data_IF_179047613818
#
_entry.id   IF_179047613818
#
_cell.length_a   1.000
_cell.length_b   1.000
_cell.length_c   1.000
_cell.angle_alpha   90.00
_cell.angle_beta   90.00
_cell.angle_gamma   90.00
#
_symmetry.space_group_name_H-M   'P 1'
#
loop_
_entity.id
_entity.type
_entity.pdbx_description
1 polymer ?
#
# COMPACT_ATOMS: atom_id res chain seq x y z
N UNK A 1 16.82 5.64 4.37
CA UNK A 1 16.21 4.99 2.71
C UNK A 1 17.63 4.44 2.62
N UNK A 2 17.87 3.70 2.03
CA UNK A 2 18.83 3.09 1.27
C UNK A 2 18.56 3.37 -0.59
N UNK A 3 19.63 4.28 -0.32
CA UNK A 3 19.67 4.83 -1.96
C UNK A 3 19.68 3.88 -2.74
N UNK A 4 18.99 3.91 -4.11
CA UNK A 4 19.23 3.31 -5.39
C UNK A 4 20.50 3.29 -5.48
N UNK A 5 20.83 1.71 -5.60
CA UNK A 5 22.47 1.61 -6.23
C UNK A 5 22.46 2.31 -7.81
N UNK A 6 23.34 2.47 -8.54
CA UNK A 6 23.76 2.60 -9.80
C UNK A 6 23.45 1.65 -10.56
N UNK A 7 23.91 0.44 -10.21
CA UNK A 7 23.01 -0.58 -10.92
C UNK A 7 21.79 -1.10 -11.07
N UNK A 8 20.64 -0.68 -10.05
CA UNK A 8 19.81 -0.63 -9.98
C UNK A 8 19.01 0.75 -10.63
N UNK A 9 19.61 1.92 -10.60
CA UNK A 9 19.22 2.86 -11.29
C UNK A 9 19.58 2.72 -13.09
N UNK A 10 20.43 1.78 -13.40
CA UNK A 10 20.91 1.61 -14.73
C UNK A 10 19.84 0.65 -15.37
N UNK A 11 19.68 -0.35 -14.01
CA UNK A 11 18.55 -1.65 -15.04
C UNK A 11 16.95 -1.14 -15.08
N UNK A 12 16.63 0.44 -14.18
CA UNK A 12 15.44 0.48 -14.38
C UNK A 12 15.19 1.68 -15.59
N UNK A 13 16.90 2.84 -16.37
CA UNK A 13 17.02 3.04 -17.56
C UNK A 13 16.40 2.05 -18.59
N UNK A 14 17.38 0.92 -18.53
CA UNK A 14 17.79 -0.20 -19.93
C UNK A 14 16.17 -0.53 -20.20
N UNK A 15 15.56 -0.88 -18.79
CA UNK A 15 14.10 -1.55 -18.97
C UNK A 15 12.74 -0.36 -19.86
N UNK A 16 12.98 0.89 -19.66
CA UNK A 16 12.50 1.97 -20.00
C UNK A 16 13.02 2.53 -21.22
N UNK A 17 13.84 2.42 -22.01
CA UNK A 17 14.80 3.25 -22.65
C UNK A 17 14.08 2.39 -24.06
N UNK A 18 13.90 1.39 -23.82
CA UNK A 18 12.93 0.56 -25.38
C UNK A 18 11.19 0.91 -25.33
N UNK A 19 10.79 1.81 -23.94
CA UNK A 19 9.04 2.16 -23.88
C UNK A 19 8.80 3.66 -23.62
N UNK A 20 9.80 4.40 -24.69
CA UNK A 20 9.48 5.86 -24.75
C UNK A 20 8.40 6.69 -25.47
N UNK A 21 7.83 5.38 -25.83
CA UNK A 21 6.59 5.88 -26.75
C UNK A 21 5.13 5.50 -25.98
N UNK A 22 5.57 5.08 -24.25
CA UNK A 22 4.72 4.98 -23.40
C UNK A 22 4.59 6.44 -22.37
N UNK A 23 3.54 6.83 -22.76
CA UNK A 23 2.40 7.59 -21.61
C UNK A 23 3.03 7.30 -20.22
N UNK A 24 3.21 8.71 -19.17
CA UNK A 24 3.03 8.67 -17.52
C UNK A 24 1.73 8.10 -17.21
N UNK A 25 0.89 8.47 -17.79
CA UNK A 25 -0.26 7.42 -17.15
C UNK A 25 -0.60 6.04 -17.62
N UNK A 26 -0.15 5.71 -18.98
CA UNK A 26 0.02 4.33 -19.40
C UNK A 26 0.73 3.66 -18.94
N UNK A 27 1.74 4.07 -18.47
CA UNK A 27 2.83 3.46 -17.14
C UNK A 27 2.37 3.15 -16.14
N UNK A 28 1.45 4.23 -15.77
CA UNK A 28 1.19 3.90 -14.08
C UNK A 28 -0.22 3.03 -14.16
N UNK A 29 -0.61 2.91 -15.22
CA UNK A 29 -2.13 1.86 -15.56
C UNK A 29 -1.55 0.69 -15.54
N UNK A 30 -0.65 0.19 -15.76
CA UNK A 30 0.31 -0.98 -15.96
C UNK A 30 0.47 -1.19 -14.90
N UNK A 31 1.39 -0.32 -13.93
CA UNK A 31 1.60 -1.15 -12.51
C UNK A 31 0.39 -1.43 -11.67
N UNK A 32 -0.38 -0.30 -11.79
CA UNK A 32 -1.77 -0.68 -11.04
C UNK A 32 -2.40 -1.85 -11.60
N UNK A 33 -2.62 -2.38 -12.57
CA UNK A 33 -2.86 -3.62 -13.00
C UNK A 33 -2.09 -4.76 -12.64
N UNK A 34 -0.83 -4.45 -12.50
CA UNK A 34 0.45 -5.50 -12.03
C UNK A 34 0.14 -5.60 -11.00
N UNK A 35 0.12 -4.67 -9.72
CA UNK A 35 -1.14 -4.56 -8.31
C UNK A 35 -1.49 -5.08 -8.16
N UNK A 36 -3.00 -5.11 -8.99
CA UNK A 36 -4.17 -5.69 -8.63
C UNK A 36 -4.43 -7.39 -9.09
N UNK A 37 -2.94 -7.61 -9.68
CA UNK A 37 -2.93 -9.13 -10.25
C UNK A 37 -2.59 -9.73 -9.10
N UNK A 38 -0.88 -9.15 -8.64
CA UNK A 38 -0.37 -9.74 -7.28
C UNK A 38 -1.32 -9.72 -6.05
N UNK A 39 -2.46 -8.80 -6.06
CA UNK A 39 -3.16 -8.98 -4.89
C UNK A 39 -4.32 -10.20 -4.92
N UNK A 40 -4.58 -10.36 -6.54
CA UNK A 40 -6.19 -11.02 -6.50
C UNK A 40 -6.20 -12.09 -6.04
N UNK A 41 -5.04 -13.14 -5.44
CA UNK A 41 -4.79 -14.04 -4.82
C UNK A 41 -5.15 -14.26 -3.13
N UNK A 42 -4.96 -12.92 -2.83
CA UNK A 42 -4.76 -12.79 -1.26
C UNK A 42 -5.70 -12.13 -0.80
N UNK A 43 -6.10 -12.44 0.32
CA UNK A 43 -6.88 -11.55 1.45
C UNK A 43 -6.88 -10.38 1.77
N UNK A 44 -7.82 -9.20 1.74
CA UNK A 44 -6.78 -7.96 1.85
C UNK A 44 -7.78 -7.49 3.24
N UNK A 45 -7.28 -7.27 4.26
CA UNK A 45 -7.91 -7.40 5.34
C UNK A 45 -7.29 -5.68 6.24
N UNK A 46 -8.27 -5.10 5.81
CA UNK A 46 -8.63 -3.33 6.28
C UNK A 46 -8.35 -3.39 8.14
N UNK A 47 -7.24 -2.59 8.27
CA UNK A 47 -7.71 -2.32 10.01
C UNK A 47 -7.60 -1.35 9.94
N UNK A 48 -8.66 -0.84 10.57
CA UNK A 48 -8.89 0.56 10.82
C UNK A 48 -8.06 1.03 12.32
N UNK A 49 -7.35 2.37 12.59
CA UNK A 49 -6.43 3.08 13.55
C UNK A 49 -6.47 2.25 14.71
N UNK A 50 -7.18 1.80 14.94
CA UNK A 50 -7.67 1.26 16.29
C UNK A 50 -6.80 0.07 16.73
N UNK A 51 -7.00 -0.78 15.44
CA UNK A 51 -5.98 -2.02 15.26
C UNK A 51 -4.43 -1.75 15.01
N UNK A 52 -4.45 -0.79 14.32
CA UNK A 52 -2.78 -0.74 14.31
C UNK A 52 -2.10 0.07 15.70
N UNK A 53 -2.83 0.50 16.58
CA UNK A 53 -2.78 0.99 18.00
C UNK A 53 -2.50 -0.68 18.79
N UNK A 54 -3.56 -1.26 18.69
CA UNK A 54 -3.39 -2.24 19.81
C UNK A 54 -2.28 -3.56 19.30
N UNK A 55 -1.81 -3.26 18.01
CA UNK A 55 -0.81 -4.18 17.35
C UNK A 55 0.51 -3.89 17.50
N UNK A 56 0.66 -2.57 17.65
CA UNK A 56 1.78 -1.97 17.83
C UNK A 56 2.13 -1.76 18.63
N UNK A 57 1.01 -1.71 20.28
CA UNK A 57 1.47 -1.72 21.40
C UNK A 57 2.17 -3.43 22.10
N UNK A 58 1.22 -4.43 21.23
CA UNK A 58 2.21 -5.72 21.03
C UNK A 58 3.41 -5.92 21.36
N UNK A 59 3.43 -5.09 19.61
CA UNK A 59 5.26 -5.20 19.10
C UNK A 59 6.39 -4.55 20.61
N UNK A 60 5.91 -3.29 21.35
CA UNK A 60 6.73 -3.08 21.82
C UNK A 60 5.92 -3.00 23.58
N UNK A 61 5.62 -4.33 23.24
CA UNK A 61 5.29 -5.47 24.77
C UNK A 61 4.61 -4.68 25.90
N UNK A 62 3.94 -3.60 25.21
CA UNK A 62 3.02 -2.72 26.25
C UNK A 62 1.37 -3.58 25.75
N UNK A 63 1.08 -4.93 24.93
CA UNK A 63 -0.08 -5.51 25.13
C UNK A 63 -0.96 -5.51 26.04
N UNK A 64 -2.39 -4.78 26.69
CA UNK A 64 -3.01 -5.28 27.36
C UNK A 64 -3.65 -6.95 27.50
N UNK A 65 -3.72 -7.54 26.58
CA UNK A 65 -3.86 -8.87 26.77
C UNK A 65 -3.77 -9.75 25.34
N UNK A 66 -2.96 -11.20 26.08
CA UNK A 66 -2.18 -12.02 25.20
C UNK A 66 -2.93 -11.72 23.36
N UNK A 67 -4.31 -12.16 23.82
CA UNK A 67 -4.74 -12.10 22.35
C UNK A 67 -4.10 -11.08 21.19
N UNK A 68 -3.71 -9.89 21.73
CA UNK A 68 -3.45 -8.61 20.51
C UNK A 68 -2.29 -9.54 20.34
N UNK A 69 -0.65 -9.96 20.86
CA UNK A 69 0.07 -10.87 20.75
C UNK A 69 0.27 -12.01 19.65
N UNK A 70 -0.76 -13.14 20.18
CA UNK A 70 -1.33 -13.94 19.29
C UNK A 70 -2.03 -13.43 17.74
N UNK A 71 -2.85 -12.71 17.71
CA UNK A 71 -3.10 -11.68 16.39
C UNK A 71 -2.07 -11.41 15.86
N UNK A 72 -1.46 -10.90 16.38
CA UNK A 72 -0.08 -10.40 15.69
C UNK A 72 0.55 -11.11 14.94
N UNK A 73 1.22 -12.46 15.86
CA UNK A 73 2.01 -13.41 15.05
C UNK A 73 0.99 -14.28 13.99
N UNK A 74 -0.40 -14.36 14.37
CA UNK A 74 -0.85 -14.93 13.36
C UNK A 74 -1.11 -14.52 12.25
N UNK A 75 -0.75 -12.73 12.13
CA UNK A 75 -1.37 -11.68 11.20
C UNK A 75 0.14 -12.00 10.64
N UNK A 76 1.24 -11.37 11.06
CA UNK A 76 2.84 -12.08 10.30
C UNK A 76 2.58 -13.08 9.60
N UNK A 77 2.36 -14.23 9.79
CA UNK A 77 2.23 -15.61 9.31
C UNK A 77 1.94 -15.62 8.42
N UNK A 78 0.76 -14.92 8.26
CA UNK A 78 -0.42 -15.32 7.22
C UNK A 78 -0.01 -14.50 5.80
N UNK A 79 0.72 -13.02 6.44
CA UNK A 79 1.65 -11.81 5.41
C UNK A 79 2.31 -12.31 5.41
N UNK A 80 3.32 -13.26 5.68
CA UNK A 80 4.98 -13.73 5.29
C UNK A 80 4.58 -15.05 4.31
N UNK A 81 3.52 -15.68 4.45
CA UNK A 81 3.02 -16.71 3.93
C UNK A 81 2.08 -16.17 2.18
N UNK A 82 2.33 -15.01 2.18
CA UNK A 82 1.55 -13.97 1.19
C UNK A 82 0.16 -14.19 1.06
N UNK A 83 -0.09 -15.02 2.30
CA UNK A 83 -2.36 -15.25 1.68
C UNK A 83 -2.82 -14.15 2.55
N UNK A 84 -2.33 -13.30 2.82
CA UNK A 84 -3.10 -12.11 3.49
C UNK A 84 -2.52 -10.54 3.42
N UNK A 85 -3.22 -9.64 3.04
CA UNK A 85 -2.29 -8.32 2.84
C UNK A 85 -2.71 -7.00 3.96
N UNK A 86 -2.58 -6.27 4.93
CA UNK A 86 -3.51 -5.05 5.60
C UNK A 86 -3.17 -3.83 4.56
N UNK A 87 -3.77 -3.84 3.16
CA UNK A 87 -3.76 -2.35 3.02
C UNK A 87 -3.68 -1.19 3.89
N UNK A 88 -3.11 0.04 3.76
CA UNK A 88 -3.39 1.47 4.12
C UNK A 88 -4.12 2.30 4.09
N UNK A 89 -4.93 3.11 4.59
CA UNK A 89 -6.00 3.94 3.92
C UNK A 89 -4.71 5.55 4.20
N UNK A 90 -5.39 6.27 3.82
CA UNK A 90 -4.16 7.57 3.86
C UNK A 90 -5.10 8.55 5.50
N UNK A 91 -6.10 8.06 5.72
CA UNK A 91 -6.15 8.63 6.85
C UNK A 91 -5.90 8.10 8.17
N UNK A 92 -5.48 6.78 8.11
CA UNK A 92 -4.82 5.36 9.04
C UNK A 92 -3.19 6.32 8.81
N UNK A 93 -2.57 6.45 8.00
CA UNK A 93 -1.45 7.17 8.20
C UNK A 93 -1.35 8.55 8.44
N UNK A 94 -2.26 9.44 8.28
CA UNK A 94 -2.49 10.83 8.69
C UNK A 94 -1.90 10.52 10.04
N UNK A 95 -3.45 9.92 10.85
CA UNK A 95 -3.40 9.43 12.30
C UNK A 95 -2.17 8.87 12.90
N UNK A 96 -1.40 7.93 11.91
CA UNK A 96 -0.23 7.50 12.66
C UNK A 96 0.92 8.73 12.98
N UNK A 97 1.12 9.26 11.81
CA UNK A 97 2.08 10.86 11.79
C UNK A 97 1.69 11.77 13.03
N UNK A 98 0.68 11.59 13.59
CA UNK A 98 -0.02 12.45 14.52
C UNK A 98 0.58 12.08 15.67
N UNK A 99 1.57 10.93 15.54
CA UNK A 99 2.06 10.74 17.01
C UNK A 99 3.15 11.31 17.88
N UNK A 100 3.51 12.06 18.34
CA UNK A 100 4.69 13.21 19.01
C UNK A 100 5.90 11.73 19.38
N UNK A 101 5.48 10.84 20.15
CA UNK A 101 6.53 9.89 20.77
C UNK A 101 7.24 9.19 19.37
N UNK A 102 8.50 9.45 19.48
CA UNK A 102 9.58 8.78 17.91
C UNK A 102 9.42 7.24 18.28
N UNK A 103 9.68 6.61 19.25
CA UNK A 103 9.48 5.60 19.53
C UNK A 103 8.06 4.92 19.06
N UNK A 104 7.03 5.17 19.41
CA UNK A 104 5.97 4.88 19.48
C UNK A 104 5.62 5.43 17.65
N UNK A 105 5.45 5.94 17.14
CA UNK A 105 5.76 6.78 15.71
C UNK A 105 6.94 5.28 15.12
N UNK A 106 8.20 4.94 15.37
CA UNK A 106 8.71 4.03 14.37
C UNK A 106 8.13 2.88 14.45
N UNK A 107 7.96 2.10 15.62
CA UNK A 107 7.21 1.09 15.97
C UNK A 107 5.90 1.08 15.10
N UNK A 108 5.18 2.17 14.74
CA UNK A 108 4.00 2.35 13.74
C UNK A 108 4.13 1.92 12.81
N UNK A 109 5.28 2.91 12.11
CA UNK A 109 5.37 2.73 10.75
C UNK A 109 5.99 1.29 10.25
N UNK A 110 7.24 0.70 11.15
CA UNK A 110 7.55 -0.43 10.63
C UNK A 110 6.56 -1.36 11.00
N UNK A 111 5.75 -1.18 11.64
CA UNK A 111 4.67 -2.26 11.77
C UNK A 111 3.48 -2.37 10.25
N UNK A 112 3.64 -0.84 10.29
CA UNK A 112 2.38 -0.65 9.06
C UNK A 112 3.31 -1.20 7.80
N UNK A 113 4.83 -0.61 7.40
CA UNK A 113 5.06 -1.30 6.68
C UNK A 113 5.50 -3.12 6.28
N UNK A 114 5.58 -3.61 7.46
CA UNK A 114 5.33 -5.02 7.62
C UNK A 114 4.03 -5.58 7.25
N UNK A 115 2.84 -5.33 7.65
CA UNK A 115 2.00 -5.98 7.02
C UNK A 115 1.04 -5.58 6.25
N UNK A 116 1.09 -4.62 5.77
CA UNK A 116 0.62 -3.77 4.20
C UNK A 116 1.47 -4.39 3.05
N UNK A 117 2.83 -4.64 3.65
CA UNK A 117 3.83 -5.43 2.23
C UNK A 117 3.55 -3.67 1.09
N UNK A 118 4.21 -2.69 1.77
CA UNK A 118 3.81 -1.70 1.12
C UNK A 118 2.32 -1.21 0.41
N UNK A 119 1.42 -1.90 0.59
CA UNK A 119 0.13 -1.87 -0.14
C UNK A 119 -0.68 -0.60 0.58
N UNK A 120 -0.99 0.29 -0.44
CA UNK A 120 -1.86 1.28 -0.15
C UNK A 120 -2.90 1.18 -0.78
N UNK A 121 -4.43 1.85 0.11
CA UNK A 121 -6.01 1.75 -1.04
C UNK A 121 -5.58 3.05 -1.63
N UNK A 122 -5.99 3.56 -3.08
CA UNK A 122 -5.89 5.18 -3.39
C UNK A 122 -6.80 6.08 -2.72
N UNK A 123 -6.28 7.25 -2.26
CA UNK A 123 -7.01 8.33 -1.51
C UNK A 123 -8.54 8.53 -2.34
N UNK A 124 -9.29 9.20 -0.70
CA UNK A 124 -10.30 9.12 -1.28
C UNK A 124 -10.77 10.31 -2.50
N UNK A 125 -10.37 11.28 -2.62
CA UNK A 125 -10.38 12.01 -3.96
C UNK A 125 -9.88 10.82 -5.20
N UNK A 126 -8.97 10.50 -5.17
CA UNK A 126 -8.94 9.36 -6.51
C UNK A 126 -9.66 8.52 -6.56
N UNK A 127 -10.46 7.54 -5.72
CA UNK A 127 -11.40 6.83 -5.95
C UNK A 127 -12.46 7.54 -6.46
N UNK A 128 -12.95 8.66 -5.35
CA UNK A 128 -13.97 9.44 -6.43
C UNK A 128 -13.69 10.09 -7.80
N UNK A 129 -12.55 10.29 -8.03
CA UNK A 129 -12.46 10.88 -9.42
C UNK A 129 -12.59 9.56 -10.29
N UNK A 130 -12.05 8.49 -10.15
CA UNK A 130 -12.19 6.85 -10.61
C UNK A 130 -13.63 6.86 -10.90
N UNK A 131 -14.45 6.97 -9.73
CA UNK A 131 -15.66 6.33 -9.86
C UNK A 131 -16.77 7.37 -11.15
N UNK A 132 -16.19 8.83 -11.26
CA UNK A 132 -16.78 9.67 -11.38
C UNK A 132 -16.44 8.99 -13.38
N UNK A 133 -15.07 8.96 -13.15
CA UNK A 133 -14.45 9.01 -14.94
C UNK A 133 -15.18 7.59 -15.51
N UNK A 134 -15.59 6.25 -14.32
CA UNK A 134 -15.73 5.38 -14.72
C UNK A 134 -17.57 5.67 -15.45
N UNK A 135 -18.52 6.10 -14.94
CA UNK A 135 -19.71 6.80 -14.50
C UNK A 135 -19.85 7.35 -15.84
N UNK A 136 -18.66 8.43 -16.28
CA UNK A 136 -18.38 9.17 -17.55
C UNK A 136 -18.66 8.42 -19.01
N UNK A 137 -17.18 7.48 -18.54
CA UNK A 137 -17.24 6.21 -20.11
C UNK A 137 -18.15 5.30 -20.17
N UNK A 138 -18.67 4.77 -18.89
CA UNK A 138 -19.92 3.92 -19.29
C UNK A 138 -20.49 3.47 -18.05
N UNK A 139 -22.22 4.26 -17.96
CA UNK A 139 -22.80 4.12 -16.85
C UNK A 139 -22.94 2.94 -16.20
N UNK A 140 -22.73 1.81 -17.43
CA UNK A 140 -23.16 0.45 -17.21
C UNK A 140 -22.09 -0.53 -16.77
N UNK A 141 -20.90 0.06 -16.77
CA UNK A 141 -19.52 -0.69 -16.72
C UNK A 141 -19.68 -0.93 -15.41
N UNK A 142 -18.96 -2.79 -15.67
CA UNK A 142 -19.37 -3.46 -14.12
C UNK A 142 -17.83 -2.61 -12.97
N UNK A 143 -18.63 -2.54 -11.97
CA UNK A 143 -17.41 -2.39 -10.96
C UNK A 143 -16.21 -3.00 -10.85
N UNK A 144 -16.50 -4.29 -11.22
CA UNK A 144 -14.91 -4.99 -11.43
C UNK A 144 -13.53 -4.25 -12.05
N UNK A 145 -14.06 -3.44 -13.06
CA UNK A 145 -12.97 -2.77 -13.73
C UNK A 145 -12.48 -1.63 -12.65
N UNK A 146 -13.14 -1.21 -11.99
CA UNK A 146 -12.48 0.17 -10.85
C UNK A 146 -11.50 -0.92 -9.89
N UNK A 147 -12.05 -2.27 -9.52
CA UNK A 147 -11.21 -2.92 -8.84
C UNK A 147 -9.64 -2.84 -8.75
N UNK A 148 -9.52 -2.94 -10.04
CA UNK A 148 -7.91 -2.99 -10.41
C UNK A 148 -7.12 -1.76 -10.10
N UNK A 149 -7.39 -0.45 -9.96
CA UNK A 149 -7.72 0.69 -9.40
C UNK A 149 -7.18 1.05 -8.77
N UNK A 150 -7.67 0.24 -7.62
CA UNK A 150 -8.03 0.99 -6.33
C UNK A 150 -6.38 0.89 -5.45
N UNK A 151 -6.21 0.22 -6.01
CA UNK A 151 -4.63 -0.68 -5.14
C UNK A 151 -3.28 0.26 -5.55
N UNK A 152 -3.16 1.03 -4.85
CA UNK A 152 -1.55 2.05 -5.13
C UNK A 152 -0.44 1.50 -4.07
N UNK A 153 0.56 1.75 -4.49
CA UNK A 153 1.55 2.04 -3.14
C UNK A 153 1.72 2.90 -2.64
N UNK A 154 1.87 2.85 -0.88
CA UNK A 154 2.31 3.61 -0.10
C UNK A 154 3.27 5.30 -0.51
N UNK A 155 4.23 4.74 -1.37
CA UNK A 155 4.77 6.39 -1.71
C UNK A 155 4.07 7.23 -2.19
N UNK A 156 2.75 6.44 -3.49
CA UNK A 156 1.49 7.60 -4.24
C UNK A 156 0.67 8.10 -3.27
N UNK A 157 0.75 7.65 -2.11
CA UNK A 157 -0.82 7.82 -0.88
C UNK A 157 0.33 9.75 -0.36
N UNK A 158 1.81 9.14 -0.33
CA UNK A 158 2.56 9.91 0.50
C UNK A 158 3.04 11.35 -0.48
N UNK A 159 2.19 11.10 -1.95
CA UNK A 159 2.37 12.36 -2.57
C UNK A 159 4.08 12.44 -3.69
N UNK A 160 4.61 10.93 -3.81
CA UNK A 160 5.59 10.92 -4.99
C UNK A 160 4.62 10.36 -6.03
N UNK A 161 4.81 11.19 -6.89
CA UNK A 161 4.14 11.48 -8.04
C UNK A 161 5.39 10.48 -9.66
N UNK A 162 5.84 9.66 -8.71
CA UNK A 162 6.55 8.77 -9.69
C UNK A 162 6.97 7.73 -9.14
N UNK A 163 5.76 6.35 -9.24
CA UNK A 163 5.76 5.27 -8.89
C UNK A 163 7.42 5.21 -9.09
N UNK A 164 8.39 5.01 -8.09
CA UNK A 164 10.46 4.29 -8.13
C UNK A 164 9.46 2.98 -7.90
N UNK A 165 10.17 1.69 -9.32
CA UNK A 165 9.82 0.80 -9.34
C UNK A 165 10.06 -0.09 -7.69
N UNK A 166 10.95 0.40 -6.90
CA UNK A 166 11.38 0.27 -5.52
C UNK A 166 10.59 1.30 -4.36
N UNK A 167 9.81 2.00 -4.12
CA UNK A 167 8.31 2.21 -3.40
C UNK A 167 7.73 1.09 -3.12
N UNK A 168 8.45 -0.29 -3.66
CA UNK A 168 7.57 -1.20 -4.07
C UNK A 168 8.22 -2.45 -3.39
#
# INVERSE_FOLDING_TARGET
KPMLTDDQISKNLERHRNQAAISTEQYFRTLQKQLAAQLAGKRRLYLDTKYWILLRDAVLGRARSSAHTQILDRLRTLVSNGRVVCPLSDAAYVEAMRQTDKETRLATAALMDELSCGVAIATEETRVRLELLNFMDDPTSDVDNLNGRLWVKCGFVLGENVPHAKAF
#
